data_IF_950658239327
#
_entry.id   IF_950658239327
#
_cell.length_a   1.000
_cell.length_b   1.000
_cell.length_c   1.000
_cell.angle_alpha   90.00
_cell.angle_beta   90.00
_cell.angle_gamma   90.00
#
_symmetry.space_group_name_H-M   'P 1'
#
loop_
_entity.id
_entity.type
_entity.pdbx_description
1 polymer ?
#
# COMPACT_ATOMS: atom_id res chain seq x y z
N UNK A 1 28.77 -2.35 40.17
CA UNK A 1 28.04 -3.15 40.37
C UNK A 1 26.60 -2.33 39.93
N UNK A 2 26.04 -1.22 40.57
CA UNK A 2 24.96 -0.47 39.85
C UNK A 2 24.91 0.36 38.11
N UNK A 3 26.27 0.21 37.91
CA UNK A 3 26.73 1.14 36.55
C UNK A 3 26.38 -0.35 34.88
N UNK A 4 26.42 -2.03 35.60
CA UNK A 4 26.73 -2.86 35.09
C UNK A 4 25.08 -3.06 34.56
N UNK A 5 24.53 -2.74 36.00
CA UNK A 5 22.76 -3.38 36.22
C UNK A 5 22.24 -2.62 35.24
N UNK A 6 22.75 -0.74 35.37
CA UNK A 6 21.47 -0.17 34.26
C UNK A 6 22.24 0.11 33.16
N UNK A 7 23.23 -0.89 32.51
CA UNK A 7 23.76 -0.76 31.20
C UNK A 7 23.23 -1.97 30.77
N UNK A 8 22.82 -2.65 31.61
CA UNK A 8 21.84 -3.85 30.62
C UNK A 8 20.44 -3.44 30.58
N UNK A 9 20.33 -2.96 31.69
CA UNK A 9 18.34 -2.41 31.48
C UNK A 9 18.27 -1.54 30.31
N UNK A 10 19.51 -1.05 29.73
CA UNK A 10 19.48 0.35 29.08
C UNK A 10 19.29 -0.20 27.57
N UNK A 11 20.06 -1.54 27.54
CA UNK A 11 20.50 -2.28 26.35
C UNK A 11 19.03 -3.44 26.39
N UNK A 12 18.56 -3.64 26.90
CA UNK A 12 17.15 -4.01 26.94
C UNK A 12 15.77 -3.25 26.35
N UNK A 13 15.72 -2.34 27.27
CA UNK A 13 14.72 -0.97 26.86
C UNK A 13 15.16 -0.87 25.28
N UNK A 14 16.54 -0.87 25.10
CA UNK A 14 16.80 -0.54 23.07
C UNK A 14 16.32 -1.64 22.44
N UNK A 15 16.72 -2.94 22.75
CA UNK A 15 16.34 -3.71 22.12
C UNK A 15 14.89 -4.01 22.31
N UNK A 16 14.28 -4.21 23.15
CA UNK A 16 12.73 -4.07 23.01
C UNK A 16 11.96 -2.66 22.25
N UNK A 17 12.50 -1.37 22.40
CA UNK A 17 12.39 -0.38 21.30
C UNK A 17 12.35 -1.09 19.24
N UNK A 18 13.75 -1.70 19.28
CA UNK A 18 13.84 -2.23 17.79
C UNK A 18 13.24 -3.23 17.39
N UNK A 19 12.51 -4.44 18.42
CA UNK A 19 11.55 -5.36 18.50
C UNK A 19 10.38 -5.04 18.21
N UNK A 20 9.81 -4.05 18.61
CA UNK A 20 8.17 -3.14 18.41
C UNK A 20 8.03 -2.19 17.23
N UNK A 21 9.76 -1.71 17.06
CA UNK A 21 9.47 -1.40 15.63
C UNK A 21 9.42 -1.66 14.44
N UNK A 22 10.28 -3.00 14.81
CA UNK A 22 10.39 -4.29 13.65
C UNK A 22 9.07 -4.77 13.39
N UNK A 23 7.68 -4.80 14.39
CA UNK A 23 6.79 -5.79 14.28
C UNK A 23 5.86 -4.51 13.47
N UNK A 24 6.10 -3.63 13.98
CA UNK A 24 5.12 -2.51 13.40
C UNK A 24 5.41 -2.56 11.52
N UNK A 25 6.75 -2.18 11.33
CA UNK A 25 7.44 -1.60 9.59
C UNK A 25 6.66 -3.34 9.16
N UNK A 26 6.66 -4.29 9.91
CA UNK A 26 6.26 -5.76 9.25
C UNK A 26 4.62 -5.66 9.24
N UNK A 27 4.32 -4.86 9.95
CA UNK A 27 2.82 -5.00 10.05
C UNK A 27 1.85 -4.34 8.31
N UNK A 28 2.74 -3.03 8.86
CA UNK A 28 2.43 -2.10 7.60
C UNK A 28 2.70 -2.11 6.00
N UNK A 29 4.12 -3.08 5.83
CA UNK A 29 4.28 -3.43 4.89
C UNK A 29 3.06 -4.87 3.92
N UNK A 30 2.75 -5.55 5.60
CA UNK A 30 1.78 -6.14 5.43
C UNK A 30 0.25 -6.15 5.20
N UNK A 31 -0.42 -4.97 5.57
CA UNK A 31 -1.34 -4.10 5.29
C UNK A 31 -1.37 -3.72 3.84
N UNK A 32 -0.11 -3.00 3.11
CA UNK A 32 0.16 -2.51 1.68
C UNK A 32 0.11 -3.58 0.83
N UNK A 33 0.65 -4.54 0.92
CA UNK A 33 0.45 -5.89 0.42
C UNK A 33 -1.01 -6.31 -0.41
N UNK A 34 -1.49 -5.91 1.10
CA UNK A 34 -3.29 -6.89 1.21
C UNK A 34 -3.86 -5.72 0.08
N UNK A 35 -3.71 -4.34 0.34
CA UNK A 35 -4.29 -3.52 -0.04
C UNK A 35 -4.42 -3.44 -2.01
N UNK A 36 -2.95 -3.52 -1.99
CA UNK A 36 -2.73 -3.63 -3.31
C UNK A 36 -2.85 -5.12 -3.99
N UNK A 37 -3.16 -6.39 -3.13
CA UNK A 37 -3.63 -7.73 -4.03
C UNK A 37 -5.56 -7.64 -4.10
N UNK A 38 -5.73 -6.71 -2.95
CA UNK A 38 -7.30 -6.42 -3.14
C UNK A 38 -7.73 -5.99 -4.31
N UNK A 39 -7.03 -4.54 -4.65
CA UNK A 39 -6.85 -3.81 -6.09
C UNK A 39 -7.11 -4.34 -7.06
N UNK A 40 -6.04 -5.77 -7.26
CA UNK A 40 -5.96 -6.34 -8.31
C UNK A 40 -6.90 -7.21 -8.24
N UNK A 41 -7.25 -8.06 -7.29
CA UNK A 41 -8.25 -9.11 -7.62
C UNK A 41 -10.00 -8.13 -7.70
N UNK A 42 -10.45 -7.53 -6.50
CA UNK A 42 -11.54 -6.99 -6.14
C UNK A 42 -11.96 -5.86 -7.43
N UNK A 43 -10.57 -5.30 -8.17
CA UNK A 43 -10.44 -3.98 -8.60
C UNK A 43 -10.34 -2.71 -8.43
N UNK A 44 -10.11 -1.60 -8.92
CA UNK A 44 -10.52 -0.02 -8.18
C UNK A 44 -11.87 0.46 -7.52
N UNK A 45 -12.84 -0.11 -8.14
CA UNK A 45 -13.86 0.72 -7.26
C UNK A 45 -14.36 0.16 -5.73
N UNK A 46 -14.18 -0.51 -5.10
CA UNK A 46 -14.09 -1.00 -3.72
C UNK A 46 -12.70 -1.11 -3.25
N UNK A 47 -11.48 -0.66 -3.39
CA UNK A 47 -10.48 -0.81 -3.04
C UNK A 47 -9.68 0.76 -2.39
N UNK A 48 -9.83 1.23 -1.26
CA UNK A 48 -9.18 2.65 -1.05
C UNK A 48 -7.62 2.20 -0.90
N UNK A 49 -6.59 2.52 -1.27
CA UNK A 49 -4.98 2.59 -0.29
C UNK A 49 -4.96 3.39 0.08
N UNK A 50 -4.75 3.44 1.53
CA UNK A 50 -4.16 4.22 2.51
C UNK A 50 -2.12 3.75 2.31
N UNK A 51 -1.90 5.00 2.66
CA UNK A 51 -0.89 5.26 2.46
C UNK A 51 0.05 5.90 4.16
N UNK A 52 0.86 5.58 4.37
CA UNK A 52 1.51 6.13 5.66
C UNK A 52 0.89 7.11 6.06
N UNK A 53 0.87 8.43 5.31
CA UNK A 53 0.62 9.98 5.62
C UNK A 53 -1.13 10.12 6.07
N UNK A 54 -1.87 9.01 5.68
CA UNK A 54 -2.98 8.72 5.67
C UNK A 54 -3.28 8.44 7.43
N UNK A 55 -2.31 7.18 8.03
CA UNK A 55 -1.66 6.63 9.34
C UNK A 55 -1.25 7.67 10.41
N UNK A 56 -0.74 8.41 9.79
CA UNK A 56 0.17 9.06 10.62
C UNK A 56 0.74 10.86 10.33
N UNK A 57 -1.14 11.33 9.77
CA UNK A 57 -0.37 12.97 9.24
C UNK A 57 0.15 13.81 9.46
N UNK A 58 0.02 13.80 11.31
CA UNK A 58 1.24 14.86 12.09
C UNK A 58 2.65 14.51 11.18
N UNK A 59 2.94 13.74 11.42
CA UNK A 59 4.49 13.10 10.78
C UNK A 59 4.54 13.84 9.60
N UNK A 60 3.62 13.95 8.57
CA UNK A 60 3.44 14.91 7.09
C UNK A 60 3.26 16.18 6.92
N UNK A 61 2.62 16.52 8.12
CA UNK A 61 2.07 17.72 7.84
C UNK A 61 2.87 18.88 7.82
N UNK A 62 4.55 18.81 8.07
CA UNK A 62 5.23 20.21 7.75
C UNK A 62 6.05 20.14 6.59
N UNK A 63 5.39 21.45 5.75
CA UNK A 63 5.33 22.15 4.65
C UNK A 63 7.21 21.80 4.07
N UNK A 64 7.25 19.91 3.40
CA UNK A 64 8.31 19.72 2.55
C UNK A 64 7.96 19.49 1.23
N UNK A 65 8.14 20.77 0.56
CA UNK A 65 7.69 20.52 -1.04
C UNK A 65 7.61 19.26 -1.63
N UNK A 66 9.12 18.39 -1.33
CA UNK A 66 9.14 17.31 -1.73
C UNK A 66 7.88 16.29 -1.31
N UNK A 67 7.17 16.54 -0.16
CA UNK A 67 6.58 15.59 0.26
C UNK A 67 5.09 15.83 -0.79
N UNK A 68 4.84 16.58 -0.49
CA UNK A 68 3.71 17.10 -1.56
C UNK A 68 3.43 16.54 -3.16
N UNK A 69 5.50 16.76 -3.75
CA UNK A 69 5.42 16.54 -4.83
C UNK A 69 5.74 14.80 -4.93
N UNK A 70 6.08 13.67 -3.61
CA UNK A 70 5.77 12.21 -3.66
C UNK A 70 4.91 11.82 -4.02
N UNK A 71 3.83 12.45 -3.00
CA UNK A 71 2.20 12.40 -3.08
C UNK A 71 1.54 12.58 -4.19
N UNK A 72 2.14 13.29 -5.31
CA UNK A 72 1.24 13.56 -6.15
C UNK A 72 1.84 12.50 -7.59
N UNK A 73 3.13 11.83 -7.08
CA UNK A 73 3.64 11.31 -8.27
C UNK A 73 3.39 9.60 -7.64
N UNK A 74 3.17 9.25 -6.53
CA UNK A 74 2.50 8.32 -5.93
C UNK A 74 0.87 8.27 -6.95
N UNK A 75 0.04 9.39 -6.32
CA UNK A 75 -1.33 9.21 -7.30
C UNK A 75 -1.71 9.08 -8.69
N UNK A 76 -0.61 9.63 -9.24
CA UNK A 76 -0.68 9.60 -10.48
C UNK A 76 -0.07 8.17 -10.94
N UNK A 77 0.76 7.90 -10.22
CA UNK A 77 1.48 5.95 -10.64
C UNK A 77 0.21 4.76 -10.26
N UNK A 78 -0.99 4.71 -9.04
CA UNK A 78 -1.89 4.45 -8.58
C UNK A 78 -2.71 4.76 -9.68
N UNK A 79 -3.05 5.61 -10.56
CA UNK A 79 -4.56 6.10 -11.54
C UNK A 79 -3.69 5.62 -12.69
N UNK A 80 -2.87 5.69 -13.17
CA UNK A 80 -2.29 4.61 -14.28
C UNK A 80 -2.27 3.41 -14.01
N UNK A 81 -2.01 3.17 -13.34
CA UNK A 81 -1.95 1.45 -12.39
C UNK A 81 -3.79 0.73 -13.04
N UNK A 82 -4.39 1.99 -12.76
CA UNK A 82 -5.90 1.81 -12.61
C UNK A 82 -6.63 1.78 -13.70
N UNK A 83 -6.07 2.50 -14.67
CA UNK A 83 -6.38 2.98 -16.12
C UNK A 83 -5.90 1.82 -17.03
N UNK A 84 -4.65 1.42 -16.85
CA UNK A 84 -4.03 0.17 -17.30
C UNK A 84 -5.32 -1.39 -17.53
N UNK A 85 -5.25 -1.36 -16.19
CA UNK A 85 -6.43 -2.78 -15.38
C UNK A 85 -7.20 -2.53 -16.08
N UNK A 86 -7.92 -1.47 -16.22
CA UNK A 86 -9.52 -1.17 -16.86
C UNK A 86 -9.28 -1.34 -18.69
N UNK A 87 -8.16 -1.29 -19.00
CA UNK A 87 -8.10 -0.92 -20.31
C UNK A 87 -7.91 -2.57 -21.21
N UNK A 88 -7.31 -3.35 -20.28
CA UNK A 88 -6.86 -4.95 -20.27
C UNK A 88 -8.28 -5.52 -20.16
N UNK A 89 -9.20 -5.35 -18.86
CA UNK A 89 -10.36 -6.03 -18.87
C UNK A 89 -10.89 -5.56 -20.26
N UNK A 90 -11.83 -4.16 -20.65
CA UNK A 90 -12.36 -3.89 -21.49
C UNK A 90 -12.00 -4.78 -22.96
N UNK A 91 -10.65 -4.84 -23.01
CA UNK A 91 -9.81 -5.37 -24.32
C UNK A 91 -10.25 -6.61 -23.90
N UNK A 92 -10.00 -7.52 -23.28
CA UNK A 92 -10.51 -8.78 -22.90
C UNK A 92 -12.16 -8.65 -23.15
N UNK A 93 -12.67 -8.07 -22.91
CA UNK A 93 -14.31 -8.53 -22.99
C UNK A 93 -14.88 -8.42 -24.28
N UNK A 94 -14.16 -7.37 -24.89
CA UNK A 94 -14.19 -7.21 -26.65
C UNK A 94 -13.88 -8.58 -27.58
N UNK A 95 -12.90 -8.89 -26.92
CA UNK A 95 -12.01 -10.17 -28.05
C UNK A 95 -12.59 -11.23 -27.27
N UNK A 96 -13.20 -11.88 -26.37
CA UNK A 96 -13.91 -12.78 -25.87
C UNK A 96 -15.27 -13.27 -25.86
N UNK A 97 -16.24 -11.90 -25.65
CA UNK A 97 -17.52 -12.35 -25.71
C UNK A 97 -18.76 -12.45 -27.25
N UNK A 98 -17.62 -12.46 -28.28
CA UNK A 98 -18.55 -12.54 -29.62
C UNK A 98 -18.79 -14.25 -30.05
N UNK A 99 -18.87 -14.92 -29.30
CA UNK A 99 -18.89 -16.22 -29.92
C UNK A 99 -20.17 -17.30 -29.25
N UNK A 100 -21.63 -16.29 -29.13
CA UNK A 100 -22.82 -17.22 -28.18
C UNK A 100 -24.14 -16.57 -28.81
N UNK A 101 -24.75 -17.74 -30.40
CA UNK A 101 -25.73 -16.64 -30.58
C UNK A 101 -25.09 -16.45 -31.93
N UNK A 102 -25.22 -17.78 -33.37
CA UNK A 102 -25.94 -17.60 -34.21
C UNK A 102 -26.56 -19.29 -34.35
N UNK A 103 -27.65 -19.02 -33.58
CA UNK A 103 -29.00 -19.85 -33.99
C UNK A 103 -29.42 -19.33 -35.80
N UNK A 104 -29.10 -20.44 -36.74
CA UNK A 104 -29.63 -20.98 -38.13
C UNK A 104 -29.96 -22.03 -38.48
N UNK A 105 -31.35 -22.10 -38.43
CA UNK A 105 -32.11 -22.98 -39.25
C UNK A 105 -31.37 -24.77 -39.26
#
# INVERSE_FOLDING_TARGET
>A
MAEIQDSLESFERKEQKKIKQRLVEKHFLAQDIAQYVSLVVNGSKDTKLLELWDYFPELFESQDTNFEKKKQEHDLAVYKAQMIDFAHRHNHARTGGGKAGRHDA
#
